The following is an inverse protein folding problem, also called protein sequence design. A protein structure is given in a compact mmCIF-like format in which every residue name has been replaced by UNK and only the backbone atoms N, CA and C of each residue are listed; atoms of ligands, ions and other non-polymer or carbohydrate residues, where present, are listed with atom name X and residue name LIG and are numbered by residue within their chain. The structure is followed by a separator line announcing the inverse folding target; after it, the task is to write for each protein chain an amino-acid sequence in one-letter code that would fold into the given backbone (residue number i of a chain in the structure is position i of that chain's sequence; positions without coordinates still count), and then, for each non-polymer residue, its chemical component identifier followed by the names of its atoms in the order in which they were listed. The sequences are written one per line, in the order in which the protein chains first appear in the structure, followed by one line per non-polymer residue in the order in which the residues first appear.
data_IF_908620307024
#
_entry.id   IF_908620307024
#
_cell.length_a   1.000
_cell.length_b   1.000
_cell.length_c   1.000
_cell.angle_alpha   90.00
_cell.angle_beta   90.00
_cell.angle_gamma   90.00
#
_symmetry.space_group_name_H-M   'P 1'
#
loop_
_entity.id
_entity.type
_entity.pdbx_description
1 polymer ?
#
# COMPACT_ATOMS: atom_id res chain seq x y z
N UNK A 1 3.00 0.88 -41.80
CA UNK A 1 3.72 0.19 -40.40
C UNK A 1 3.63 0.74 -38.99
N UNK A 2 4.37 2.17 -38.94
CA UNK A 2 4.08 2.81 -38.24
C UNK A 2 2.56 3.07 -36.88
N UNK A 3 1.82 3.10 -37.69
CA UNK A 3 -0.03 3.57 -37.27
C UNK A 3 -0.33 2.33 -37.08
N UNK A 4 -0.34 0.95 -37.08
CA UNK A 4 -0.69 -0.35 -36.27
C UNK A 4 0.03 -0.04 -34.81
N UNK A 5 1.12 -0.11 -35.07
CA UNK A 5 2.34 -0.15 -33.84
C UNK A 5 1.68 0.93 -32.59
N UNK A 6 1.16 1.94 -33.33
CA UNK A 6 0.87 3.12 -32.36
C UNK A 6 -0.31 2.97 -31.59
N UNK A 7 -1.70 2.03 -32.62
CA UNK A 7 -2.68 2.04 -31.76
C UNK A 7 -2.91 0.51 -31.17
N UNK A 8 -1.97 -0.64 -31.25
CA UNK A 8 -1.33 -1.48 -30.35
C UNK A 8 -0.98 -0.99 -28.76
N UNK A 9 -0.11 -0.52 -29.03
CA UNK A 9 0.71 0.38 -27.78
C UNK A 9 -0.56 1.17 -26.87
N UNK A 10 -1.75 1.84 -27.80
CA UNK A 10 -2.84 2.32 -26.54
C UNK A 10 -3.69 1.40 -26.39
N UNK A 11 -3.85 0.58 -27.17
CA UNK A 11 -4.71 -0.47 -26.71
C UNK A 11 -4.35 -1.30 -25.15
N UNK A 12 -3.27 -1.59 -25.48
CA UNK A 12 -2.61 -1.98 -24.22
C UNK A 12 -2.70 -1.28 -22.95
N UNK A 13 -2.29 0.18 -22.80
CA UNK A 13 -2.14 0.86 -22.19
C UNK A 13 -3.88 1.22 -21.42
N UNK A 14 -4.65 0.89 -22.33
CA UNK A 14 -6.07 1.33 -21.97
C UNK A 14 -6.77 -0.18 -21.09
N UNK A 15 -5.93 -1.35 -21.88
CA UNK A 15 -6.45 -2.33 -21.28
C UNK A 15 -6.11 -2.64 -19.55
N UNK A 16 -4.58 -2.45 -19.41
CA UNK A 16 -4.01 -2.03 -18.07
C UNK A 16 -4.83 -1.40 -17.52
N UNK A 17 -5.15 -0.05 -17.73
CA UNK A 17 -5.67 1.23 -16.45
C UNK A 17 -6.91 0.29 -16.42
N UNK A 18 -7.53 -0.23 -17.26
CA UNK A 18 -9.10 -0.95 -16.97
C UNK A 18 -8.70 -1.44 -15.69
N UNK A 19 -7.86 -3.04 -15.72
CA UNK A 19 -7.34 -3.57 -14.66
C UNK A 19 -7.12 -2.73 -13.40
N UNK A 20 -6.02 -1.90 -13.66
CA UNK A 20 -5.97 -0.83 -12.58
C UNK A 20 -7.42 -0.56 -11.89
N UNK A 21 -8.29 0.03 -12.73
CA UNK A 21 -9.30 0.62 -12.11
C UNK A 21 -10.57 -0.25 -11.46
N UNK A 22 -10.78 -1.90 -11.82
CA UNK A 22 -11.15 -2.19 -11.61
C UNK A 22 -10.64 -2.70 -10.15
N UNK A 23 -9.49 -3.18 -10.16
CA UNK A 23 -9.02 -3.72 -9.07
C UNK A 23 -8.90 -2.54 -7.73
N UNK A 24 -9.25 -0.93 -8.26
CA UNK A 24 -9.36 -0.10 -7.34
C UNK A 24 -10.55 -0.23 -6.31
N UNK A 25 -11.65 -0.60 -7.49
CA UNK A 25 -13.06 -0.77 -7.48
C UNK A 25 -13.09 -1.71 -6.14
N UNK A 26 -12.63 -3.02 -6.68
CA UNK A 26 -12.42 -4.07 -5.19
C UNK A 26 -12.33 -3.33 -4.03
N UNK A 27 -10.73 -3.19 -4.24
CA UNK A 27 -10.35 -2.86 -2.91
C UNK A 27 -10.92 -1.71 -2.30
N UNK A 28 -11.83 -1.03 -2.80
CA UNK A 28 -12.83 0.11 -2.08
C UNK A 28 -13.70 -0.48 -1.27
N UNK A 29 -14.30 -1.85 -1.99
CA UNK A 29 -15.73 -2.47 -1.87
C UNK A 29 -15.34 -3.08 -0.68
N UNK A 30 -14.59 -3.93 -0.68
CA UNK A 30 -13.33 -4.72 0.46
C UNK A 30 -13.49 -4.19 1.70
N UNK A 31 -12.76 -2.90 1.18
CA UNK A 31 -12.23 -1.51 3.13
C UNK A 31 -13.79 -0.77 2.99
N UNK A 32 -14.71 -0.69 2.17
CA UNK A 32 -16.05 -0.65 2.70
C UNK A 32 -17.14 -1.53 3.46
N UNK A 33 -16.85 -2.70 2.52
CA UNK A 33 -17.34 -3.70 3.50
C UNK A 33 -16.81 -4.08 5.18
N UNK A 34 -15.51 -4.10 5.05
CA UNK A 34 -14.97 -4.22 6.57
C UNK A 34 -15.05 -2.69 7.50
N UNK A 35 -15.50 -1.56 6.81
CA UNK A 35 -16.39 -0.73 7.48
C UNK A 35 -17.58 -1.08 7.99
N UNK A 36 -18.14 -1.41 6.70
CA UNK A 36 -20.35 -1.10 6.75
C UNK A 36 -19.99 -2.91 7.97
N UNK A 37 -19.29 -3.66 8.03
CA UNK A 37 -19.68 -4.86 9.08
C UNK A 37 -19.57 -4.56 10.29
N UNK A 38 -20.86 -3.75 11.04
CA UNK A 38 -20.90 -2.91 11.77
C UNK A 38 -21.54 -4.20 13.47
N UNK A 39 -21.59 -5.23 12.96
CA UNK A 39 -21.64 -6.52 13.52
C UNK A 39 -20.31 -6.52 14.65
N UNK A 40 -19.36 -6.71 13.51
CA UNK A 40 -18.56 -7.12 14.44
C UNK A 40 -17.75 -5.92 14.90
N UNK A 41 -17.80 -4.25 14.30
CA UNK A 41 -17.78 -2.66 15.30
C UNK A 41 -18.42 -3.22 16.51
N UNK A 42 -19.92 -3.39 16.69
CA UNK A 42 -20.48 -3.78 17.39
C UNK A 42 -20.34 -4.52 18.63
N UNK A 43 -20.41 -5.91 17.60
CA UNK A 43 -19.51 -6.90 19.12
C UNK A 43 -18.06 -6.40 19.85
N UNK A 44 -17.74 -5.91 19.12
CA UNK A 44 -15.96 -5.14 19.58
C UNK A 44 -16.10 -4.16 20.84
N UNK A 45 -17.04 -3.78 20.17
CA UNK A 45 -17.38 -2.47 21.48
C UNK A 45 -18.27 -2.94 22.68
N UNK A 46 -19.20 -4.08 22.47
CA UNK A 46 -19.39 -4.47 23.62
C UNK A 46 -19.22 -5.19 24.49
N UNK A 47 -17.36 -6.08 24.30
CA UNK A 47 -17.46 -6.56 25.10
C UNK A 47 -15.62 -5.65 25.62
N UNK A 48 -15.64 -4.74 24.96
CA UNK A 48 -15.07 -3.58 25.91
C UNK A 48 -15.62 -2.66 26.86
N UNK A 49 -15.29 -3.07 28.11
CA UNK A 49 -15.90 -2.43 29.69
C UNK A 49 -15.14 -0.79 29.07
N UNK A 50 -16.76 0.02 29.74
CA UNK A 50 -16.10 1.72 29.11
C UNK A 50 -15.05 1.85 30.18
N UNK A 51 -15.01 3.40 29.82
CA UNK A 51 -14.06 4.35 30.65
C UNK A 51 -12.78 4.94 30.43
N UNK A 52 -12.33 5.68 29.95
CA UNK A 52 -10.71 6.56 29.37
C UNK A 52 -10.49 6.09 28.63
N UNK A 53 -10.53 7.26 27.16
CA UNK A 53 -9.73 7.34 25.96
C UNK A 53 -8.48 7.68 26.08
N UNK A 54 -7.44 7.19 24.89
CA UNK A 54 -7.58 7.01 23.26
C UNK A 54 -7.30 5.34 23.20
N UNK A 55 -7.18 4.79 22.07
CA UNK A 55 -7.50 5.62 20.88
C UNK A 55 -8.40 4.44 19.76
N UNK A 56 -9.39 4.59 18.56
CA UNK A 56 -9.76 3.70 17.70
C UNK A 56 -8.82 2.48 17.39
N UNK A 57 -9.72 1.06 17.33
CA UNK A 57 -9.03 0.13 16.57
C UNK A 57 -8.00 0.04 15.81
N UNK A 58 -7.15 -0.89 15.44
CA UNK A 58 -6.06 -0.85 14.88
C UNK A 58 -6.78 -0.99 13.16
N UNK A 59 -7.81 -1.87 13.24
CA UNK A 59 -8.56 -2.28 12.04
C UNK A 59 -9.60 -1.25 11.58
N UNK A 60 -9.36 -0.42 12.06
CA UNK A 60 -10.28 1.13 11.92
C UNK A 60 -9.29 1.50 11.03
N UNK A 61 -8.29 2.11 11.49
CA UNK A 61 -6.97 2.72 10.41
C UNK A 61 -7.01 1.92 9.47
N UNK A 62 -6.47 0.61 9.48
CA UNK A 62 -6.44 -0.27 8.24
C UNK A 62 -7.46 -0.74 7.17
N UNK A 63 -8.83 -0.20 7.66
CA UNK A 63 -9.90 -0.17 6.54
C UNK A 63 -10.30 0.72 5.57
N UNK A 64 -9.76 1.99 6.39
CA UNK A 64 -9.68 3.65 6.11
C UNK A 64 -8.44 3.65 5.27
N UNK A 65 -7.38 3.30 5.52
CA UNK A 65 -6.23 3.07 4.73
C UNK A 65 -6.28 2.23 3.42
N UNK A 66 -6.88 0.74 3.07
CA UNK A 66 -7.54 -0.12 2.37
C UNK A 66 -8.64 0.88 0.96
N UNK A 67 -9.32 1.60 2.06
CA UNK A 67 -10.21 2.21 0.83
C UNK A 67 -10.34 3.74 0.46
N UNK A 68 -8.96 4.32 1.22
CA UNK A 68 -8.13 5.36 0.02
C UNK A 68 -7.09 4.86 -0.30
N UNK A 69 -6.73 3.28 -0.64
CA UNK A 69 -5.66 3.26 -1.23
C UNK A 69 -6.28 2.77 -3.05
N UNK A 70 -7.62 2.22 -2.76
CA UNK A 70 -7.94 1.82 -3.92
C UNK A 70 -8.52 2.85 -4.32
N UNK A 71 -9.61 4.08 -3.69
CA UNK A 71 -9.75 5.32 -4.71
C UNK A 71 -8.84 5.92 -5.04
N UNK A 72 -7.82 5.67 -4.55
CA UNK A 72 -6.58 6.66 -5.35
C UNK A 72 -6.12 5.99 -6.72
N UNK A 73 -6.07 4.42 -6.77
CA UNK A 73 -6.15 3.34 -7.79
C UNK A 73 -7.17 3.43 -8.67
N UNK A 74 -7.97 3.59 -8.37
CA UNK A 74 -9.28 3.77 -8.93
C UNK A 74 -9.14 5.56 -9.96
N UNK A 75 -8.72 6.32 -9.16
CA UNK A 75 -8.67 7.54 -9.98
C UNK A 75 -8.28 7.72 -10.75
N UNK A 76 -6.86 7.04 -10.60
CA UNK A 76 -5.70 6.90 -11.70
C UNK A 76 -5.34 6.32 -12.94
N UNK A 77 -6.27 4.74 -12.99
CA UNK A 77 -6.63 3.84 -13.51
C UNK A 77 -8.29 4.65 -14.42
N UNK A 78 -8.90 5.44 -13.76
CA UNK A 78 -10.04 6.32 -14.65
C UNK A 78 -8.87 7.38 -15.87
N UNK A 79 -8.16 8.15 -14.94
CA UNK A 79 -7.38 8.98 -15.80
C UNK A 79 -6.18 8.58 -16.69
N UNK A 80 -5.93 7.27 -16.94
CA UNK A 80 -5.33 6.81 -17.46
C UNK A 80 -6.27 6.21 -18.67
N UNK A 81 -7.10 5.73 -18.73
CA UNK A 81 -8.08 5.45 -19.40
C UNK A 81 -8.24 6.41 -20.40
N UNK A 82 -8.90 7.94 -19.77
CA UNK A 82 -9.41 8.64 -20.13
C UNK A 82 -8.18 9.39 -21.01
N UNK A 83 -7.10 9.82 -20.37
CA UNK A 83 -5.90 10.11 -20.96
C UNK A 83 -5.47 9.18 -22.42
N UNK A 84 -6.12 7.60 -22.80
CA UNK A 84 -5.11 7.17 -23.25
C UNK A 84 -6.28 7.29 -24.94
N UNK A 85 -7.48 6.94 -24.52
CA UNK A 85 -8.83 7.29 -24.94
C UNK A 85 -9.21 8.96 -25.93
N UNK A 86 -8.91 9.63 -24.93
CA UNK A 86 -9.14 11.14 -25.17
C UNK A 86 -8.20 11.50 -25.28
N UNK A 87 -8.27 12.55 -26.44
CA UNK A 87 -6.82 13.55 -27.57
C UNK A 87 -7.20 14.68 -26.39
N UNK A 88 -7.42 15.09 -25.40
CA UNK A 88 -8.21 15.90 -24.68
C UNK A 88 -6.21 16.26 -23.73
N UNK A 89 -5.57 17.45 -23.92
CA UNK A 89 -4.49 18.34 -23.88
C UNK A 89 -4.73 18.00 -22.24
N UNK A 90 -5.83 18.75 -21.84
CA UNK A 90 -5.89 18.78 -20.40
C UNK A 90 -6.24 17.60 -19.51
N UNK A 91 -6.67 16.39 -19.78
CA UNK A 91 -6.53 14.84 -19.53
C UNK A 91 -5.43 14.19 -19.25
N UNK A 92 -4.55 14.75 -20.23
CA UNK A 92 -3.05 14.20 -20.51
C UNK A 92 -2.45 14.78 -19.47
N UNK A 93 -2.36 16.47 -19.42
CA UNK A 93 -1.74 16.88 -18.47
C UNK A 93 -2.09 16.69 -16.85
N UNK A 94 -3.33 16.09 -16.09
CA UNK A 94 -3.75 15.83 -15.57
C UNK A 94 -3.13 14.65 -14.69
N UNK A 95 -3.53 13.47 -16.15
CA UNK A 95 -2.93 12.41 -16.25
C UNK A 95 -1.54 12.55 -15.71
N UNK A 96 -0.47 13.39 -16.35
CA UNK A 96 0.75 13.73 -16.30
C UNK A 96 1.13 14.15 -14.06
N UNK A 97 0.22 14.86 -14.26
CA UNK A 97 0.46 15.63 -12.47
C UNK A 97 0.37 14.50 -11.92
N UNK A 98 -0.89 13.53 -11.92
CA UNK A 98 -1.14 12.42 -10.76
C UNK A 98 -0.54 11.42 -10.56
N UNK A 99 0.56 10.97 -11.84
CA UNK A 99 1.61 10.26 -11.84
C UNK A 99 2.98 10.27 -11.19
N UNK A 100 3.30 12.48 -11.48
CA UNK A 100 4.67 12.94 -11.27
C UNK A 100 3.85 12.88 -9.36
N UNK A 101 2.74 12.89 -8.65
CA UNK A 101 2.92 13.55 -7.18
C UNK A 101 2.40 12.27 -6.51
N UNK A 102 2.06 10.68 -7.21
CA UNK A 102 2.33 9.47 -7.34
C UNK A 102 3.64 9.08 -6.62
N UNK A 103 4.53 9.22 -8.08
CA UNK A 103 6.41 9.36 -7.93
C UNK A 103 7.08 9.92 -6.48
N UNK A 104 6.00 10.86 -6.39
CA UNK A 104 6.74 11.62 -4.94
C UNK A 104 5.89 11.43 -3.84
N UNK A 105 5.29 10.79 -3.98
CA UNK A 105 4.76 10.25 -2.97
C UNK A 105 5.40 8.95 -2.18
N UNK A 106 5.60 8.08 -3.39
CA UNK A 106 6.25 6.67 -3.33
C UNK A 106 7.78 7.23 -2.34
N UNK A 107 8.63 8.14 -3.34
CA UNK A 107 9.42 8.38 -2.76
C UNK A 107 9.45 8.88 -1.18
N UNK A 108 8.46 9.60 -0.87
CA UNK A 108 8.46 10.22 0.42
C UNK A 108 8.35 8.72 1.48
N UNK A 109 7.17 8.21 1.47
CA UNK A 109 7.06 6.78 1.84
C UNK A 109 8.35 5.63 1.83
N UNK A 110 8.94 5.95 0.69
CA UNK A 110 10.30 4.70 0.61
C UNK A 110 11.39 5.64 1.63
N UNK A 111 11.78 6.85 1.67
CA UNK A 111 12.23 7.95 2.27
C UNK A 111 12.17 7.19 3.84
N UNK A 112 11.00 7.72 4.08
CA UNK A 112 10.08 7.20 5.38
C UNK A 112 10.63 6.09 5.53
N UNK A 113 10.09 5.28 5.16
CA UNK A 113 10.36 3.61 5.31
C UNK A 113 11.86 2.84 5.80
N UNK A 114 12.49 3.38 4.97
CA UNK A 114 13.88 3.03 5.17
C UNK A 114 14.95 3.93 6.29
N UNK A 115 14.50 5.11 6.93
CA UNK A 115 14.90 5.66 7.63
C UNK A 115 14.44 5.96 9.01
N UNK A 116 13.13 5.39 8.93
CA UNK A 116 12.18 4.94 10.18
C UNK A 116 12.78 4.13 11.14
N UNK A 117 13.75 2.86 11.28
CA UNK A 117 14.22 2.58 11.62
C UNK A 117 15.51 3.20 12.62
N UNK A 118 16.29 3.96 12.00
CA UNK A 118 17.08 5.32 12.23
C UNK A 118 16.81 5.92 13.03
N UNK A 119 15.14 6.71 12.93
CA UNK A 119 14.95 7.91 13.57
C UNK A 119 13.85 7.39 14.27
N UNK A 120 13.26 6.71 14.52
CA UNK A 120 13.07 6.10 15.83
C UNK A 120 13.83 5.75 16.82
N UNK A 121 15.13 5.04 16.70
CA UNK A 121 16.28 4.20 17.39
C UNK A 121 15.23 3.24 17.40
N UNK A 122 15.73 2.51 16.58
CA UNK A 122 15.25 0.78 16.41
C UNK A 122 16.26 0.00 16.89
N UNK A 123 16.65 0.24 18.04
CA UNK A 123 16.79 -0.85 19.35
C UNK A 123 15.45 -0.48 19.83
N UNK A 124 14.41 -1.16 19.33
CA UNK A 124 13.07 -1.90 19.75
C UNK A 124 14.14 -2.36 21.44
N UNK A 125 14.23 -1.43 22.44
CA UNK A 125 14.53 -2.04 23.15
C UNK A 125 13.89 -3.32 23.78
N UNK A 126 14.22 -4.36 23.91
CA UNK A 126 13.51 -5.35 24.13
C UNK A 126 12.69 -5.22 25.00
N UNK A 127 13.31 -4.73 26.21
CA UNK A 127 13.03 -3.48 27.62
C UNK A 127 11.53 -3.11 27.13
N UNK A 128 11.44 -1.89 26.18
CA UNK A 128 10.09 -1.45 25.80
C UNK A 128 8.99 -2.43 25.30
N UNK A 129 9.44 -3.94 24.75
CA UNK A 129 8.42 -4.48 24.33
C UNK A 129 8.18 -5.93 25.43
N UNK A 130 9.05 -5.85 25.99
CA UNK A 130 8.76 -6.92 27.60
C UNK A 130 8.04 -6.22 28.38
N UNK A 131 8.21 -4.79 28.54
CA UNK A 131 7.31 -3.72 29.22
C UNK A 131 5.69 -3.84 29.20
N UNK A 132 5.46 -4.17 27.23
CA UNK A 132 4.47 -3.68 26.95
C UNK A 132 3.82 -4.94 27.22
N UNK A 133 4.52 -6.11 26.84
CA UNK A 133 4.06 -7.41 27.28
C UNK A 133 3.46 -7.38 28.88
N UNK A 134 4.43 -6.82 29.59
CA UNK A 134 4.13 -7.05 31.00
C UNK A 134 2.48 -6.42 31.84
N UNK A 135 2.26 -5.52 30.92
CA UNK A 135 1.72 -4.19 31.15
C UNK A 135 0.01 -4.55 30.48
N UNK A 136 0.30 -5.36 29.36
CA UNK A 136 -0.68 -5.22 28.45
C UNK A 136 -1.53 -6.57 28.10
N UNK A 137 -0.36 -7.70 28.71
CA UNK A 137 -1.01 -9.08 28.01
C UNK A 137 -2.12 -9.20 28.92
N UNK A 138 -3.09 -9.92 28.35
CA UNK A 138 -4.32 -10.30 28.95
C UNK A 138 -4.85 -9.59 29.74
N UNK A 139 -5.09 -8.43 29.95
CA UNK A 139 -5.36 -7.34 30.35
C UNK A 139 -6.64 -6.61 29.97
N UNK A 140 -7.71 -6.42 30.68
CA UNK A 140 -8.78 -5.82 29.62
C UNK A 140 -8.70 -4.81 28.89
N UNK A 141 -8.82 -4.73 27.78
CA UNK A 141 -9.34 -3.04 27.03
C UNK A 141 -7.74 -3.71 26.19
N UNK A 142 -7.02 -4.47 26.13
CA UNK A 142 -5.31 -4.95 25.20
C UNK A 142 -6.15 -6.14 24.39
N UNK A 143 -6.89 -6.45 24.30
CA UNK A 143 -7.30 -8.00 23.71
C UNK A 143 -6.57 -8.36 22.73
N UNK A 144 -6.34 -7.31 21.50
CA UNK A 144 -5.87 -7.63 20.59
C UNK A 144 -4.76 -7.29 20.32
N UNK A 145 -3.51 -6.99 21.36
CA UNK A 145 -2.48 -7.05 22.03
C UNK A 145 -2.18 -8.13 22.63
N UNK A 146 -2.98 -9.22 22.96
CA UNK A 146 -2.71 -10.46 23.80
C UNK A 146 -2.97 -11.24 22.57
N UNK A 147 -4.01 -11.09 21.70
CA UNK A 147 -3.99 -11.84 20.37
C UNK A 147 -3.30 -11.88 19.47
N UNK A 148 -2.43 -11.05 18.96
CA UNK A 148 -1.40 -10.84 18.45
C UNK A 148 0.27 -11.41 18.78
N UNK A 149 -0.24 -11.42 20.21
CA UNK A 149 1.01 -12.06 20.95
C UNK A 149 1.02 -13.42 20.98
N UNK A 150 -0.08 -14.09 21.13
CA UNK A 150 -0.43 -15.37 21.18
C UNK A 150 -0.47 -15.94 19.41
N UNK A 151 -0.79 -15.30 18.63
CA UNK A 151 -0.69 -15.29 17.48
C UNK A 151 0.78 -15.70 16.91
N UNK A 152 1.86 -14.47 17.45
CA UNK A 152 3.49 -14.78 17.26
C UNK A 152 3.97 -15.83 18.10
N UNK A 153 3.41 -16.65 18.81
CA UNK A 153 3.66 -17.68 19.76
C UNK A 153 3.32 -18.71 19.17
N UNK A 154 2.10 -18.98 18.42
CA UNK A 154 1.67 -19.95 17.81
C UNK A 154 2.32 -20.31 16.27
N UNK A 155 2.21 -19.18 15.63
CA UNK A 155 2.98 -19.35 14.53
C UNK A 155 4.88 -19.40 14.58
N UNK A 156 5.62 -18.92 15.26
CA UNK A 156 6.56 -19.13 15.66
C UNK A 156 7.45 -19.81 16.63
N UNK A 157 6.55 -20.80 17.07
CA UNK A 157 6.71 -21.87 18.09
C UNK A 157 7.36 -20.93 19.00
N UNK A 158 7.02 -20.07 19.60
CA UNK A 158 8.27 -19.30 20.76
C UNK A 158 7.59 -18.86 22.34
N UNK A 159 7.86 -18.28 23.18
CA UNK A 159 7.53 -17.65 23.74
C UNK A 159 7.90 -16.32 24.71
N UNK A 160 7.08 -15.50 24.65
CA UNK A 160 7.46 -14.17 25.62
C UNK A 160 8.08 -13.50 24.55
N UNK A 161 9.30 -12.19 25.15
CA UNK A 161 9.80 -11.24 23.68
C UNK A 161 10.72 -11.85 23.56
N UNK A 162 11.67 -12.55 25.00
CA UNK A 162 12.95 -12.77 25.06
C UNK A 162 13.41 -14.44 25.82
N UNK A 163 12.06 -14.66 26.02
CA UNK A 163 11.75 -16.11 26.52
C UNK A 163 10.25 -16.09 27.58
N UNK A 164 10.10 -17.48 28.00
CA UNK A 164 9.06 -17.42 28.67
C UNK A 164 9.02 -16.48 29.82
N UNK A 165 10.09 -16.36 30.57
CA UNK A 165 10.43 -15.70 32.15
C UNK A 165 9.95 -14.09 31.92
N UNK A 166 9.68 -13.57 30.71
CA UNK A 166 8.96 -12.40 30.11
C UNK A 166 7.47 -11.96 31.23
N UNK A 167 6.74 -13.05 31.12
CA UNK A 167 5.52 -13.53 31.90
C UNK A 167 5.63 -13.56 33.70
N UNK A 168 7.08 -13.83 34.39
CA UNK A 168 6.80 -13.76 35.56
C UNK A 168 6.53 -12.42 36.27
N UNK A 169 6.80 -11.26 35.69
CA UNK A 169 6.68 -9.76 36.28
C UNK A 169 5.64 -9.58 35.42
N UNK A 170 4.66 -9.93 34.49
CA UNK A 170 3.47 -9.67 33.95
C UNK A 170 2.25 -9.16 35.01
N UNK A 171 1.52 -8.04 34.64
CA UNK A 171 0.21 -8.09 35.68
C UNK A 171 -0.39 -9.06 35.24
N UNK A 172 -0.82 -9.65 34.54
CA UNK A 172 -1.61 -10.69 34.36
C UNK A 172 -0.64 -12.30 34.82
N UNK A 173 0.01 -12.10 35.42
CA UNK A 173 0.42 -13.39 36.62
C UNK A 173 0.18 -12.76 38.08
N UNK A 174 0.06 -11.88 38.26
CA UNK A 174 -0.17 -11.25 39.68
C UNK A 174 -1.54 -10.94 39.89
N UNK A 175 -2.46 -11.43 38.51
CA UNK A 175 -3.93 -10.88 38.91
C UNK A 175 -4.31 -11.98 39.62
N UNK A 176 -5.02 -11.67 40.62
CA UNK A 176 -5.77 -12.73 41.45
C UNK A 176 -7.07 -13.37 41.08
N UNK A 177 -7.33 -12.89 39.88
CA UNK A 177 -8.50 -13.82 39.16
C UNK A 177 -8.53 -14.51 38.33
N UNK A 178 -8.03 -15.95 38.87
CA UNK A 178 -8.25 -17.51 37.83
C UNK A 178 -7.18 -17.96 37.45
N UNK A 179 -5.93 -17.06 37.25
CA UNK A 179 -4.64 -18.00 36.42
C UNK A 179 -3.30 -17.99 37.46
N UNK A 180 -3.60 -18.16 38.70
CA UNK A 180 -2.41 -18.55 39.68
C UNK A 180 -1.44 -19.59 39.54
N UNK A 181 -2.15 -20.68 38.61
CA UNK A 181 -1.50 -22.09 38.09
C UNK A 181 -0.75 -22.27 36.88
N UNK A 182 -1.15 -21.26 35.85
CA UNK A 182 -0.14 -20.58 35.11
C UNK A 182 0.65 -20.10 34.90
N UNK A 183 2.12 -20.37 34.54
CA UNK A 183 3.42 -19.95 34.71
C UNK A 183 3.64 -19.42 33.51
N UNK A 184 3.05 -19.89 32.14
CA UNK A 184 3.21 -19.49 30.70
C UNK A 184 1.55 -19.16 30.42
N UNK A 185 1.00 -18.48 29.39
CA UNK A 185 0.25 -19.14 28.02
C UNK A 185 -0.39 -19.87 27.77
N UNK A 186 -1.10 -20.70 27.84
CA UNK A 186 -0.92 -22.01 26.84
C UNK A 186 -0.32 -21.93 25.38
N UNK A 187 -0.64 -20.85 24.39
CA UNK A 187 0.49 -20.33 23.36
C UNK A 187 1.39 -20.48 23.67
N UNK A 188 2.03 -21.05 24.29
CA UNK A 188 3.54 -20.72 24.66
C UNK A 188 3.74 -23.04 24.53
N UNK A 189 2.85 -23.39 24.90
CA UNK A 189 2.67 -24.81 24.89
C UNK A 189 2.59 -25.44 23.94
N UNK A 190 3.31 -26.31 23.64
CA UNK A 190 3.64 -27.26 22.34
C UNK A 190 1.83 -27.27 22.30
N UNK A 191 1.18 -27.46 20.88
CA UNK A 191 -0.54 -27.22 20.44
C UNK A 191 -0.63 -28.72 19.65
N UNK A 192 -1.60 -29.89 20.58
CA UNK A 192 -2.56 -30.72 19.31
C UNK A 192 -2.62 -30.05 18.35
N UNK A 193 -3.49 -28.83 18.19
CA UNK A 193 -4.29 -28.51 17.33
C UNK A 193 -3.50 -27.33 16.74
N UNK A 194 -1.90 -27.57 16.59
CA UNK A 194 -1.24 -26.51 16.47
C UNK A 194 -1.52 -26.15 14.75
N UNK A 195 -1.99 -27.46 13.64
CA UNK A 195 -2.51 -27.20 12.29
C UNK A 195 -4.06 -26.51 12.11
N UNK A 196 -4.55 -26.09 13.44
CA UNK A 196 -5.35 -25.23 12.93
C UNK A 196 -5.21 -23.79 12.86
N UNK A 197 -5.94 -22.99 11.96
CA UNK A 197 -5.41 -21.51 11.99
C UNK A 197 -6.01 -20.67 12.77
N UNK A 198 -7.18 -21.27 13.97
CA UNK A 198 -7.60 -20.56 15.21
C UNK A 198 -7.26 -21.00 16.39
N UNK A 199 -5.79 -22.02 16.30
CA UNK A 199 -4.70 -22.39 17.06
C UNK A 199 -4.65 -21.11 18.33
N UNK A 200 -4.51 -20.08 17.90
CA UNK A 200 -3.74 -18.67 18.41
C UNK A 200 -5.35 -18.30 19.94
N UNK A 201 -6.68 -18.74 19.39
CA UNK A 201 -7.85 -18.41 20.06
C UNK A 201 -8.56 -19.46 20.92
N UNK A 202 -7.76 -20.85 20.87
CA UNK A 202 -8.32 -21.79 21.57
C UNK A 202 -7.14 -23.28 21.62
N UNK A 203 -6.15 -22.71 22.22
CA UNK A 203 -4.80 -23.84 22.01
C UNK A 203 -5.19 -24.58 23.08
N UNK A 204 -4.43 -26.03 22.77
CA UNK A 204 -5.13 -27.10 22.90
C UNK A 204 -3.69 -27.46 23.59
N UNK A 205 -3.18 -27.52 24.25
CA UNK A 205 -1.49 -27.93 25.07
C UNK A 205 -1.82 -29.46 24.76
N UNK A 206 -0.69 -29.84 24.03
CA UNK A 206 -0.69 -31.19 24.40
C UNK A 206 -0.59 -32.27 25.66
N UNK A 207 0.66 -31.41 26.27
CA UNK A 207 0.63 -32.12 27.62
C UNK A 207 0.61 -30.56 28.83
N UNK A 208 -0.33 -30.35 29.25
CA UNK A 208 -0.80 -29.11 30.28
C UNK A 208 0.18 -29.07 31.28
N UNK A 209 0.19 -30.15 32.20
CA UNK A 209 1.07 -29.97 33.53
C UNK A 209 2.80 -30.25 33.08
N UNK A 210 3.11 -30.91 32.02
CA UNK A 210 4.75 -30.65 31.64
C UNK A 210 4.98 -29.27 31.02
N UNK A 211 4.01 -28.89 30.17
CA UNK A 211 3.97 -26.75 29.92
C UNK A 211 4.27 -26.17 31.15
N UNK A 212 3.20 -26.36 32.62
CA UNK A 212 3.50 -25.18 33.41
C UNK A 212 4.43 -25.65 34.70
N UNK A 213 5.40 -26.68 34.10
CA UNK A 213 6.41 -27.02 35.41
C UNK A 213 7.19 -26.25 35.23
N UNK A 214 7.53 -25.70 36.54
CA UNK A 214 8.77 -24.71 36.78
C UNK A 214 10.00 -25.50 36.63
N UNK A 215 10.30 -26.50 36.85
CA UNK A 215 11.44 -27.23 36.35
C UNK A 215 11.79 -27.10 34.63
N UNK A 216 12.93 -26.49 34.06
CA UNK A 216 13.80 -26.37 32.95
C UNK A 216 13.50 -28.11 32.42
N UNK A 217 14.12 -28.83 33.16
CA UNK A 217 14.36 -30.09 32.48
C UNK A 217 12.88 -30.91 32.07
N UNK A 218 11.38 -30.44 32.63
CA UNK A 218 10.31 -30.70 32.47
C UNK A 218 9.59 -30.31 31.24
N UNK A 219 9.91 -28.91 31.33
CA UNK A 219 9.35 -27.94 30.13
C UNK A 219 9.90 -28.21 29.10
N UNK A 220 10.95 -28.30 28.89
CA UNK A 220 11.58 -27.86 27.48
C UNK A 220 11.14 -28.88 26.48
N UNK A 221 10.20 -29.88 26.83
CA UNK A 221 9.74 -30.81 25.95
C UNK A 221 8.25 -30.55 25.32
N UNK A 222 7.63 -29.63 26.34
CA UNK A 222 5.69 -29.20 26.18
C UNK A 222 5.52 -27.58 26.18
N UNK A 223 7.09 -26.92 26.29
CA UNK A 223 6.84 -25.52 26.04
C UNK A 223 8.01 -24.98 25.60
N UNK A 224 7.30 -23.95 24.44
CA UNK A 224 8.44 -22.72 23.79
C UNK A 224 9.01 -22.18 24.53
N UNK A 225 10.66 -22.42 24.72
CA UNK A 225 11.82 -21.59 25.35
C UNK A 225 12.04 -20.57 24.22
N UNK A 226 12.13 -20.46 23.17
CA UNK A 226 12.93 -19.45 22.54
C UNK A 226 12.14 -18.33 22.49
N UNK A 227 12.40 -17.02 22.80
CA UNK A 227 11.82 -15.49 22.58
C UNK A 227 11.20 -14.95 21.02
N UNK A 228 10.24 -14.41 21.03
CA UNK A 228 9.61 -14.61 20.07
C UNK A 228 10.42 -13.43 19.21
N UNK A 229 11.05 -12.61 19.53
CA UNK A 229 11.54 -11.00 19.09
C UNK A 229 12.23 -11.10 18.03
N UNK A 230 13.40 -12.28 17.96
CA UNK A 230 14.21 -12.78 16.92
C UNK A 230 13.38 -13.30 15.32
N UNK A 231 12.33 -14.04 16.13
CA UNK A 231 11.53 -14.11 15.06
C UNK A 231 10.62 -13.01 13.85
N UNK A 232 10.18 -12.33 14.99
CA UNK A 232 9.19 -11.28 14.60
C UNK A 232 9.65 -10.32 13.67
N UNK A 233 11.42 -9.74 14.08
CA UNK A 233 12.40 -9.16 13.47
C UNK A 233 12.49 -9.40 11.98
N UNK A 234 12.82 -10.79 12.01
CA UNK A 234 13.44 -11.16 10.84
C UNK A 234 12.01 -11.25 9.83
N UNK A 235 10.73 -12.07 10.60
CA UNK A 235 9.41 -11.95 9.56
C UNK A 235 9.19 -10.43 9.01
N UNK A 236 9.52 -9.48 10.45
CA UNK A 236 9.18 -7.83 9.59
C UNK A 236 10.25 -7.25 8.44
N UNK A 237 11.64 -7.98 8.70
CA UNK A 237 12.45 -7.39 7.51
C UNK A 237 11.67 -7.74 6.01
N UNK A 238 12.16 -9.27 6.46
CA UNK A 238 11.65 -10.19 5.00
C UNK A 238 10.05 -9.60 4.41
N UNK A 239 9.40 -8.96 5.18
CA UNK A 239 8.29 -8.51 4.51
C UNK A 239 8.42 -6.89 3.68
N UNK A 240 8.91 -6.42 4.83
CA UNK A 240 9.73 -5.02 4.43
C UNK A 240 10.44 -5.19 3.12
N UNK A 241 11.41 -6.27 2.83
CA UNK A 241 11.73 -6.48 1.77
C UNK A 241 11.11 -6.34 0.45
N UNK A 242 9.87 -7.44 0.88
CA UNK A 242 8.99 -7.78 -0.47
C UNK A 242 8.05 -6.30 -0.79
N UNK A 243 7.73 -5.14 0.41
CA UNK A 243 7.29 -4.66 0.22
C UNK A 243 8.24 -3.81 -1.19
N UNK A 244 9.42 -3.31 -0.45
CA UNK A 244 10.24 -2.66 -1.08
C UNK A 244 10.34 -2.96 -2.56
N UNK A 245 10.59 -4.13 -2.79
CA UNK A 245 10.53 -4.83 -4.40
C UNK A 245 9.34 -4.66 -4.89
N UNK A 246 8.22 -4.48 -4.78
CA UNK A 246 6.96 -4.19 -5.05
C UNK A 246 7.00 -2.44 -5.47
N UNK A 247 7.51 -1.68 -4.88
CA UNK A 247 7.16 0.03 -4.85
C UNK A 247 8.11 0.29 -5.73
N UNK A 248 10.08 -0.98 -5.44
CA UNK A 248 10.72 -0.17 -6.39
C UNK A 248 10.02 -0.70 -8.55
N UNK A 249 9.67 -2.25 -8.25
CA UNK A 249 8.68 -2.13 -9.60
C UNK A 249 7.43 -1.26 -9.91
N UNK A 250 6.74 -0.58 -9.53
CA UNK A 250 5.64 0.40 -9.32
C UNK A 250 6.69 1.59 -9.84
N UNK A 251 7.13 2.56 -9.55
CA UNK A 251 8.54 3.73 -9.33
C UNK A 251 8.73 3.40 -10.98
N UNK A 252 9.22 1.85 -11.09
CA UNK A 252 10.01 1.94 -12.65
C UNK A 252 8.79 1.84 -13.95
N UNK A 253 7.67 1.08 -13.50
CA UNK A 253 6.23 2.04 -14.38
C UNK A 253 6.25 2.83 -14.37
N UNK A 254 5.66 3.67 -13.67
CA UNK A 254 5.68 4.86 -13.47
C UNK A 254 6.68 6.13 -14.22
N UNK A 255 7.67 6.03 -14.09
CA UNK A 255 9.02 6.72 -14.82
C UNK A 255 8.97 6.09 -16.05
N UNK A 256 9.10 4.90 -16.42
CA UNK A 256 8.83 5.14 -18.34
C UNK A 256 7.57 5.37 -18.75
N UNK A 257 6.53 5.40 -17.87
CA UNK A 257 5.35 5.82 -18.75
C UNK A 257 5.52 7.50 -18.39
N UNK A 258 5.55 7.85 -17.61
CA UNK A 258 5.80 9.66 -17.60
C UNK A 258 7.14 9.78 -18.76
N UNK A 259 8.35 9.17 -18.84
CA UNK A 259 9.39 9.43 -19.96
C UNK A 259 8.92 9.15 -21.36
N UNK A 260 7.68 8.07 -21.60
CA UNK A 260 7.01 8.02 -22.75
C UNK A 260 6.20 9.04 -22.97
N UNK A 261 5.32 9.50 -22.49
CA UNK A 261 4.64 10.91 -22.41
C UNK A 261 4.98 11.80 -22.78
N UNK A 262 6.63 12.05 -22.15
CA UNK A 262 7.39 13.30 -22.25
C UNK A 262 8.02 13.47 -23.77
N UNK A 263 8.48 12.11 -24.24
CA UNK A 263 8.97 12.23 -25.85
C UNK A 263 7.93 12.44 -26.43
N UNK A 264 6.64 11.61 -26.34
CA UNK A 264 5.00 11.99 -27.34
C UNK A 264 5.18 13.34 -27.43
N UNK A 265 4.91 14.22 -26.40
CA UNK A 265 4.71 15.57 -26.09
C UNK A 265 5.73 16.45 -26.96
N UNK A 266 6.98 15.91 -26.86
CA UNK A 266 8.43 16.43 -27.48
C UNK A 266 8.47 16.71 -28.81
N UNK A 267 7.84 15.11 -29.30
CA UNK A 267 7.75 15.11 -30.40
C UNK A 267 6.63 15.78 -31.00
N UNK A 268 5.52 15.94 -30.84
CA UNK A 268 4.79 16.95 -31.01
C UNK A 268 4.45 18.12 -31.20
N UNK A 269 5.69 18.63 -30.48
CA UNK A 269 5.71 20.34 -30.61
C UNK A 269 6.98 20.37 -31.74
N UNK A 270 7.95 19.49 -31.49
CA UNK A 270 8.66 19.40 -32.91
C UNK A 270 8.03 19.32 -34.32
N UNK A 271 7.25 18.33 -34.18
CA UNK A 271 6.47 18.53 -35.57
C UNK A 271 5.67 19.96 -35.94
N UNK A 272 5.42 20.43 -34.61
CA UNK A 272 4.43 22.00 -34.88
C UNK A 272 5.28 22.81 -35.49
N UNK A 273 6.32 22.71 -34.45
CA UNK A 273 7.76 23.78 -35.26
C UNK A 273 7.87 23.50 -36.64
N UNK A 274 8.26 22.53 -37.19
CA UNK A 274 8.67 22.17 -38.47
C UNK A 274 7.47 22.51 -39.43
N UNK A 275 6.29 22.13 -38.99
CA UNK A 275 5.30 22.49 -40.00
C UNK A 275 5.04 24.62 -40.22
N UNK A 276 4.87 24.63 -38.72
CA UNK A 276 4.99 26.18 -38.59
C UNK A 276 6.23 27.34 -40.03
N UNK A 277 7.21 26.32 -39.54
CA UNK A 277 8.98 26.66 -41.01
C UNK A 277 8.77 26.84 -41.84
N UNK A 278 7.75 25.46 -42.34
CA UNK A 278 7.47 25.02 -43.77
C UNK A 278 6.59 26.16 -44.38
N UNK A 279 5.66 26.90 -43.28
CA UNK A 279 4.34 27.49 -43.69
C UNK A 279 5.29 29.26 -44.18
N UNK A 280 6.16 29.40 -43.25
CA UNK A 280 6.79 30.76 -43.64
C UNK A 280 7.61 30.80 -44.84
N UNK A 281 8.09 29.90 -44.86
CA UNK A 281 9.09 29.83 -45.99
C UNK A 281 8.64 29.52 -47.48
N UNK A 282 7.17 29.12 -47.48
CA UNK A 282 6.70 29.01 -48.76
C UNK A 282 5.15 29.90 -49.35
N UNK A 283 5.62 31.15 -47.94
CA UNK A 283 4.41 32.55 -48.59
C UNK A 283 5.95 33.43 -48.90
N UNK A 284 7.24 33.17 -48.73
CA UNK A 284 8.27 34.18 -49.17
C UNK A 284 8.36 33.74 -50.41
N UNK A 285 7.89 33.05 -51.17
CA UNK A 285 7.78 32.37 -52.56
C UNK A 285 7.21 32.60 -53.85
N UNK A 286 6.24 33.57 -53.39
CA UNK A 286 5.35 34.28 -54.46
C UNK A 286 5.95 35.16 -54.81
N UNK A 287 5.87 34.70 -56.71
CA UNK A 287 6.98 35.63 -57.28
C UNK A 287 6.02 36.44 -57.50
N UNK A 288 6.18 38.14 -57.69
CA UNK A 288 5.72 38.99 -58.13
C UNK A 288 5.38 39.27 -59.98
N UNK A 289 4.70 38.57 -60.05
CA UNK A 289 4.04 38.95 -61.39
C UNK A 289 3.23 39.87 -61.91
N UNK A 290 4.72 41.12 -62.49
CA UNK A 290 4.44 42.14 -63.05
C UNK A 290 3.63 42.13 -64.19
N UNK A 291 2.65 42.24 -64.16
CA UNK A 291 1.67 42.13 -66.03
C UNK A 291 1.67 44.12 -66.59
N UNK A 292 2.02 44.13 -67.13
CA UNK A 292 1.43 45.51 -68.12
C UNK A 292 1.18 45.02 -69.01
N UNK A 293 -0.72 45.49 -68.94
CA UNK A 293 -1.57 45.57 -69.76
C UNK A 293 -1.81 46.79 -70.40
N UNK A 294 -0.97 46.89 -71.88
CA UNK A 294 -1.41 48.19 -72.84
C UNK A 294 -2.27 47.67 -73.17
N UNK A 295 -2.98 48.64 -73.33
CA UNK A 295 -4.86 48.72 -74.53
C UNK A 295 -4.85 49.93 -75.30
N UNK A 296 -4.59 49.81 -76.48
CA UNK A 296 -4.58 51.19 -77.42
C UNK A 296 -5.73 50.52 -78.25
N UNK A 297 -6.66 51.16 -79.06
CA UNK A 297 -7.63 51.27 -79.91
C UNK A 297 -9.23 51.12 -79.93
N UNK A 298 -10.12 51.33 -80.42
CA UNK A 298 -10.37 52.69 -81.43
C UNK A 298 -12.12 52.80 -81.56
N UNK A 299 -12.26 53.84 -81.18
CA UNK A 299 -13.58 54.39 -82.06
C UNK A 299 -15.31 53.79 -81.51
N UNK A 300 -16.11 54.40 -81.13
CA UNK A 300 -17.20 54.92 -81.64
C UNK A 300 -17.72 56.37 -81.56
N UNK A 301 -18.06 57.08 -82.98
CA UNK A 301 -18.72 58.56 -82.56
C UNK A 301 -20.25 57.91 -82.94
N UNK A 302 -21.58 58.73 -82.37
CA UNK A 302 -22.81 59.51 -83.06
C UNK A 302 -23.36 60.10 -81.91
N UNK A 303 -23.63 61.60 -82.22
CA UNK A 303 -24.76 62.21 -82.09
C UNK A 303 -26.05 62.03 -80.88
N UNK A 304 -26.08 62.48 -79.78
CA UNK A 304 -27.16 63.75 -80.15
C UNK A 304 -26.76 64.89 -79.25
#
# INVERSE_FOLDING_TARGET
MGTRKLGISRAFVCCSNIIFLMSGFVLMSLGGLLLADNERILLSRLLGPGDIHPDQPLFYYLAFAIVTLGFLIAITGLLGCWAACLFNRCITISYLLTIILLLLGECTVCIIAVFWPHILGIDVRPARLIRALQRSYAVPGREQFTAALDLAQTIFTCCGINGSSNYGTSWWRLQEVGRRELVVPLSCCTLNNANETSSFLNPEPANLTLCQALNPAEHQYARHTMGCLEHIEKWTQDQALILLAIVLVVMFVEVTTLLSILLACSRDNRRSKSQASTFTSTQTLSPFSENDHDFTGTTFGAKS
#
